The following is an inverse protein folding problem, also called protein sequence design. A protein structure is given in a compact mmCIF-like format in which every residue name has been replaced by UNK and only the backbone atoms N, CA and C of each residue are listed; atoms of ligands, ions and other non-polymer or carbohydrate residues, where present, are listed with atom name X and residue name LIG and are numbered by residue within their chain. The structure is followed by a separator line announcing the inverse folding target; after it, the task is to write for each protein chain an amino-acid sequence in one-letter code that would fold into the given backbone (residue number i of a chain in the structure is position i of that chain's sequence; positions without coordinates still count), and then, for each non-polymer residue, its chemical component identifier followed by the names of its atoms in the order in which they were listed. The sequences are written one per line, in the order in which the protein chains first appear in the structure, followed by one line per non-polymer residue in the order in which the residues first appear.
data_IF_172342287638
#
_entry.id   IF_172342287638
#
_cell.length_a   1.000
_cell.length_b   1.000
_cell.length_c   1.000
_cell.angle_alpha   90.00
_cell.angle_beta   90.00
_cell.angle_gamma   90.00
#
_symmetry.space_group_name_H-M   'P 1'
#
loop_
_entity.id
_entity.type
_entity.pdbx_description
1 polymer ?
#
# COMPACT_ATOMS: atom_id res chain seq x y z
N UNK A 1 25.86 -43.22 5.91
CA UNK A 1 25.01 -42.14 6.43
C UNK A 1 24.59 -41.62 5.47
N UNK A 2 22.96 -41.75 5.31
CA UNK A 2 22.50 -41.09 4.61
C UNK A 2 21.72 -39.59 4.77
N UNK A 3 22.38 -38.57 4.19
CA UNK A 3 21.49 -37.53 5.65
C UNK A 3 20.59 -36.99 4.64
N UNK A 4 19.46 -37.05 5.11
CA UNK A 4 17.84 -36.53 4.77
C UNK A 4 17.60 -35.41 4.67
N UNK A 5 18.33 -34.91 3.58
CA UNK A 5 17.75 -33.11 3.40
C UNK A 5 15.92 -33.05 3.39
N UNK A 6 15.77 -32.77 4.54
CA UNK A 6 14.52 -31.63 4.65
C UNK A 6 14.21 -30.72 3.45
N UNK A 7 13.33 -31.17 2.90
CA UNK A 7 12.93 -29.64 1.98
C UNK A 7 12.57 -28.58 2.41
N UNK A 8 13.19 -27.56 3.01
CA UNK A 8 12.31 -26.07 3.51
C UNK A 8 11.14 -25.73 2.40
N UNK A 9 9.82 -25.86 2.71
CA UNK A 9 9.77 -25.34 2.02
C UNK A 9 9.12 -23.80 2.47
N UNK A 10 9.71 -23.13 1.86
CA UNK A 10 9.66 -21.50 1.96
C UNK A 10 8.24 -21.64 1.37
N UNK A 11 6.92 -21.39 1.99
CA UNK A 11 5.73 -21.33 1.44
C UNK A 11 5.66 -19.32 0.92
N UNK A 12 6.22 -19.51 -0.26
CA UNK A 12 6.47 -18.16 -1.61
C UNK A 12 4.89 -18.24 -1.85
N UNK A 13 4.31 -16.94 -1.46
CA UNK A 13 2.73 -16.79 -1.69
C UNK A 13 3.21 -16.64 -3.20
N UNK A 14 2.27 -17.11 -3.76
CA UNK A 14 1.71 -17.63 -5.21
C UNK A 14 1.44 -16.06 -5.65
N UNK A 15 1.66 -15.73 -6.99
CA UNK A 15 0.88 -14.56 -7.52
C UNK A 15 -0.67 -14.84 -7.77
N UNK A 16 -1.19 -15.97 -7.48
CA UNK A 16 -2.92 -16.48 -7.89
C UNK A 16 -2.97 -15.75 -6.46
N UNK A 17 -2.99 -16.21 -4.90
CA UNK A 17 -2.84 -15.95 -4.18
C UNK A 17 -2.95 -14.29 -4.03
N UNK A 18 -1.86 -13.33 -4.44
CA UNK A 18 -1.92 -12.06 -4.38
C UNK A 18 -2.86 -11.03 -5.22
N UNK A 19 -3.63 -12.26 -6.49
CA UNK A 19 -4.56 -11.10 -7.15
C UNK A 19 -5.94 -12.17 -6.20
N UNK A 20 -6.06 -13.17 -5.58
CA UNK A 20 -7.40 -13.00 -5.15
C UNK A 20 -7.46 -12.19 -3.55
N UNK A 21 -5.95 -11.42 -3.13
CA UNK A 21 -6.14 -10.26 -1.91
C UNK A 21 -6.58 -9.08 -2.24
N UNK A 22 -6.16 -8.72 -3.78
CA UNK A 22 -6.64 -7.48 -4.73
C UNK A 22 -8.00 -7.63 -4.68
N UNK A 23 -8.43 -9.03 -5.11
CA UNK A 23 -9.85 -8.89 -5.63
C UNK A 23 -11.01 -8.87 -4.28
N UNK A 24 -10.77 -8.97 -2.82
CA UNK A 24 -10.96 -9.14 -2.10
C UNK A 24 -11.24 -7.70 -1.68
N UNK A 25 -10.49 -6.87 -1.57
CA UNK A 25 -10.08 -5.61 -1.02
C UNK A 25 -11.30 -4.80 -2.84
N UNK A 26 -10.95 -5.38 -3.87
CA UNK A 26 -12.12 -4.57 -4.99
C UNK A 26 -13.52 -4.81 -4.47
N UNK A 27 -13.83 -5.84 -3.81
CA UNK A 27 -15.32 -6.02 -3.79
C UNK A 27 -15.52 -5.71 -2.13
N UNK A 28 -14.75 -5.06 -0.99
CA UNK A 28 -14.65 -4.07 0.17
C UNK A 28 -14.93 -2.88 -0.20
N UNK A 29 -14.40 -2.45 -1.05
CA UNK A 29 -14.64 -0.97 -2.30
C UNK A 29 -16.13 -0.81 -2.34
N UNK A 30 -16.23 -2.01 -3.00
CA UNK A 30 -17.74 -1.09 -3.41
C UNK A 30 -18.58 -1.96 -2.66
N UNK A 31 -18.63 -2.36 -1.23
CA UNK A 31 -19.29 -2.42 -0.11
C UNK A 31 -19.19 -1.17 0.43
N UNK A 32 -17.97 -0.16 0.46
CA UNK A 32 -17.48 0.86 1.33
C UNK A 32 -17.94 2.21 0.63
N UNK A 33 -18.06 1.80 -0.83
CA UNK A 33 -18.29 2.83 -2.07
C UNK A 33 -17.22 3.49 -2.30
N UNK A 34 -16.26 3.02 -1.98
CA UNK A 34 -14.82 4.03 -2.29
C UNK A 34 -14.74 3.25 -3.90
N UNK A 35 -14.25 4.69 -4.93
CA UNK A 35 -13.99 4.73 -5.86
C UNK A 35 -12.70 4.07 -6.64
N UNK A 36 -11.60 4.70 -5.57
CA UNK A 36 -10.22 3.66 -5.45
C UNK A 36 -9.82 3.99 -4.14
N UNK A 37 -8.62 3.29 -3.82
CA UNK A 37 -7.97 3.44 -2.89
C UNK A 37 -6.29 3.52 -3.46
N UNK A 38 -5.63 4.50 -2.25
CA UNK A 38 -4.30 4.86 -2.58
C UNK A 38 -3.62 4.64 -1.34
N UNK A 39 -1.87 4.24 -1.60
CA UNK A 39 -1.41 3.64 -0.70
C UNK A 39 0.05 3.72 -0.93
N UNK A 40 0.97 4.24 -0.06
CA UNK A 40 2.41 3.85 -0.55
C UNK A 40 2.78 2.94 0.04
N UNK A 41 4.22 2.42 -0.04
CA UNK A 41 4.98 1.27 0.11
C UNK A 41 4.81 1.86 1.71
N UNK A 42 4.70 0.40 1.89
CA UNK A 42 4.57 -0.50 3.39
C UNK A 42 3.80 -1.78 3.74
N UNK A 43 3.42 -2.30 4.28
CA UNK A 43 3.19 -3.31 4.82
C UNK A 43 1.69 -3.68 4.10
N UNK A 44 0.80 -2.93 4.11
CA UNK A 44 -0.63 -3.27 3.29
C UNK A 44 -0.31 -3.43 1.60
N UNK A 45 0.59 -2.78 1.28
CA UNK A 45 1.06 -2.96 -0.29
C UNK A 45 2.13 -4.12 -0.37
N UNK A 46 2.53 -4.33 0.60
CA UNK A 46 3.61 -5.11 0.73
C UNK A 46 2.29 -6.98 0.81
N UNK A 47 1.47 -6.73 1.62
CA UNK A 47 0.35 -7.70 1.85
C UNK A 47 -0.30 -8.39 0.37
N UNK A 48 -0.70 -7.12 -0.11
CA UNK A 48 -1.50 -6.95 -1.71
C UNK A 48 -0.82 -7.59 -2.75
N UNK A 49 0.55 -7.40 -2.54
CA UNK A 49 1.36 -7.60 -4.22
C UNK A 49 2.50 -7.98 -4.27
N UNK A 50 3.03 -8.54 -2.94
CA UNK A 50 4.34 -8.64 -2.24
C UNK A 50 5.02 -7.79 -2.49
N UNK A 51 5.26 -6.78 -3.23
CA UNK A 51 5.93 -5.09 -3.63
C UNK A 51 6.66 -5.50 -1.92
N UNK A 52 8.05 -4.96 -1.79
CA UNK A 52 8.77 -4.89 -0.76
C UNK A 52 9.76 -3.65 -1.03
N UNK A 53 9.24 -2.77 -0.28
CA UNK A 53 9.92 -1.35 -0.97
C UNK A 53 9.84 -0.32 0.36
N UNK A 54 10.90 0.06 0.63
CA UNK A 54 11.39 0.92 1.60
C UNK A 54 10.93 2.16 0.87
N UNK A 55 10.11 3.05 2.57
CA UNK A 55 9.87 4.36 2.40
C UNK A 55 10.81 5.21 2.25
N UNK A 56 11.18 6.10 1.40
CA UNK A 56 12.26 7.24 0.97
C UNK A 56 11.13 8.18 1.55
N UNK A 57 12.21 9.60 1.20
CA UNK A 57 11.54 11.15 1.11
C UNK A 57 10.72 11.19 -0.66
N UNK A 58 11.13 10.27 -1.28
CA UNK A 58 10.62 10.13 -2.73
C UNK A 58 9.38 9.27 -2.16
N UNK A 59 8.01 9.45 -3.03
CA UNK A 59 6.95 9.08 -3.34
C UNK A 59 6.96 7.08 -4.31
N UNK A 60 6.87 6.71 -3.63
CA UNK A 60 6.17 5.13 -4.35
C UNK A 60 4.65 5.20 -3.93
N UNK A 61 4.14 4.84 -4.78
CA UNK A 61 2.61 4.68 -4.62
C UNK A 61 2.16 4.10 -5.30
N UNK A 62 0.96 3.22 -4.65
CA UNK A 62 -0.26 2.09 -5.49
C UNK A 62 -1.58 2.80 -5.36
N UNK A 63 -2.14 2.60 -6.73
CA UNK A 63 -3.69 3.37 -6.85
C UNK A 63 -4.18 1.95 -7.23
N UNK A 64 -5.36 1.84 -6.26
CA UNK A 64 -6.58 0.71 -7.08
C UNK A 64 -7.79 1.06 -7.18
N UNK A 65 -8.41 0.78 -8.30
CA UNK A 65 -9.82 1.20 -8.29
C UNK A 65 -10.41 -0.25 -8.55
N UNK A 66 -11.89 -0.15 -8.37
CA UNK A 66 -12.64 -1.08 -8.03
C UNK A 66 -12.89 -2.71 -9.16
N UNK A 67 -12.37 -1.74 -10.03
CA UNK A 67 -11.56 -2.89 -11.67
C UNK A 67 -10.21 -2.37 -12.10
N UNK A 68 -9.90 -3.73 -12.34
CA UNK A 68 -8.93 -3.98 -13.29
C UNK A 68 -7.37 -4.36 -12.24
N UNK A 69 -5.99 -3.99 -12.96
CA UNK A 69 -4.99 -4.39 -12.11
C UNK A 69 -4.76 -2.68 -11.33
N UNK A 70 -3.75 -2.78 -10.50
CA UNK A 70 -3.27 -1.73 -9.33
C UNK A 70 -2.09 -0.55 -10.66
N UNK A 71 -1.89 0.25 -10.41
CA UNK A 71 -1.58 0.96 -11.04
C UNK A 71 0.26 1.91 -10.04
N UNK A 72 0.80 2.21 -10.60
CA UNK A 72 1.63 2.14 -9.90
C UNK A 72 2.18 3.46 -10.41
N UNK A 73 2.64 4.45 -8.96
CA UNK A 73 3.83 5.66 -9.74
C UNK A 73 4.93 5.64 -8.47
N UNK A 74 5.85 5.88 -9.05
CA UNK A 74 7.79 5.96 -8.46
C UNK A 74 8.30 7.02 -9.28
N UNK A 75 9.48 7.29 -8.91
CA UNK A 75 10.05 7.77 -9.19
C UNK A 75 11.27 7.10 -10.38
N UNK A 76 11.73 8.11 -11.52
CA UNK A 76 12.02 7.52 -12.87
C UNK A 76 12.93 6.46 -12.55
N UNK A 77 14.28 7.41 -11.57
CA UNK A 77 15.31 6.50 -11.35
C UNK A 77 15.27 4.93 -11.10
N UNK A 78 14.05 4.75 -10.10
CA UNK A 78 13.76 3.51 -9.88
C UNK A 78 12.83 2.08 -10.68
N UNK A 79 12.71 3.02 -11.91
CA UNK A 79 11.52 2.11 -12.78
C UNK A 79 12.34 0.63 -12.96
N UNK A 80 13.55 0.60 -13.31
CA UNK A 80 13.98 -0.52 -13.68
C UNK A 80 14.08 -1.84 -12.78
N UNK A 81 14.54 -1.40 -11.60
CA UNK A 81 14.38 -1.96 -9.68
C UNK A 81 12.88 -2.24 -9.32
N UNK A 82 11.89 -1.37 -9.64
CA UNK A 82 10.34 -1.41 -9.58
C UNK A 82 10.20 -2.64 -10.73
N UNK A 83 10.19 -2.51 -11.84
CA UNK A 83 10.09 -3.72 -13.04
C UNK A 83 9.64 -4.98 -12.57
N UNK A 84 11.14 -5.14 -11.83
CA UNK A 84 11.83 -6.60 -11.60
C UNK A 84 10.59 -7.43 -10.38
N UNK A 85 9.84 -5.79 -9.75
CA UNK A 85 9.78 -6.51 -8.33
C UNK A 85 8.36 -6.68 -8.57
N UNK A 86 7.19 -5.54 -9.38
CA UNK A 86 6.20 -5.57 -9.63
C UNK A 86 5.58 -6.82 -10.38
N UNK A 87 5.03 -7.30 -10.01
CA UNK A 87 3.99 -8.81 -11.20
C UNK A 87 2.23 -8.65 -11.06
N UNK A 88 1.97 -6.94 -10.41
CA UNK A 88 0.39 -6.89 -9.69
C UNK A 88 -0.05 -5.69 -10.96
N UNK A 89 -0.15 -5.59 -12.01
CA UNK A 89 -0.31 -4.29 -12.80
C UNK A 89 1.06 -3.70 -13.58
N UNK A 90 0.56 -3.35 -14.58
CA UNK A 90 1.79 -3.12 -15.94
C UNK A 90 1.51 -1.46 -15.96
N UNK A 91 0.53 -1.12 -15.39
CA UNK A 91 0.56 0.09 -15.62
C UNK A 91 1.54 1.36 -14.42
N UNK A 92 3.15 1.48 -14.83
CA UNK A 92 3.82 2.63 -14.01
C UNK A 92 3.76 3.50 -14.70
N UNK A 93 3.89 4.80 -13.49
CA UNK A 93 4.01 6.08 -14.19
C UNK A 93 4.96 6.52 -13.05
N UNK A 94 5.94 7.06 -14.05
CA UNK A 94 7.19 7.30 -13.44
C UNK A 94 6.91 8.86 -13.27
N UNK A 95 7.81 9.72 -12.18
CA UNK A 95 8.02 11.04 -12.33
C UNK A 95 9.87 11.53 -12.20
N UNK A 96 9.63 12.22 -12.29
CA UNK A 96 11.12 13.07 -12.32
C UNK A 96 11.31 14.24 -11.00
N UNK A 97 12.65 14.60 -10.96
CA UNK A 97 13.08 15.25 -10.02
C UNK A 97 12.48 16.57 -9.93
N UNK A 98 11.83 17.34 -11.08
CA UNK A 98 10.76 18.71 -11.36
C UNK A 98 9.73 18.25 -11.64
N UNK A 99 8.84 16.93 -11.28
CA UNK A 99 7.66 16.51 -11.43
C UNK A 99 6.95 16.31 -9.96
N UNK A 100 5.79 16.49 -10.19
CA UNK A 100 4.51 16.30 -9.27
C UNK A 100 4.18 14.23 -9.00
N UNK A 101 4.84 13.63 -8.51
CA UNK A 101 4.36 12.60 -8.43
C UNK A 101 2.98 12.54 -7.77
N UNK A 102 2.66 13.42 -7.28
CA UNK A 102 0.82 13.63 -7.02
C UNK A 102 0.11 14.13 -8.07
N UNK A 103 0.72 14.35 -9.17
CA UNK A 103 -0.62 14.99 -10.63
C UNK A 103 -0.17 13.51 -11.03
N UNK A 104 0.29 12.34 -11.04
CA UNK A 104 0.57 11.26 -11.50
C UNK A 104 -0.34 10.52 -10.90
N UNK A 105 -0.76 10.65 -9.62
CA UNK A 105 -1.65 9.80 -9.21
C UNK A 105 -2.54 10.44 -9.63
N UNK A 106 -3.16 11.90 -9.61
CA UNK A 106 -4.44 12.51 -9.97
C UNK A 106 -4.74 11.84 -11.82
N UNK A 107 -3.80 11.84 -12.32
CA UNK A 107 -4.24 11.37 -13.55
C UNK A 107 -4.62 9.90 -14.01
N UNK A 108 -3.87 8.94 -12.72
CA UNK A 108 -4.30 7.62 -12.92
C UNK A 108 -6.15 7.79 -12.60
N UNK A 109 -6.23 8.28 -11.18
CA UNK A 109 -7.30 8.20 -11.34
C UNK A 109 -8.51 9.28 -12.17
N UNK A 110 -7.87 10.13 -12.86
CA UNK A 110 -9.10 10.60 -13.85
C UNK A 110 -9.16 9.85 -14.66
N UNK A 111 -7.89 9.23 -15.04
CA UNK A 111 -8.28 7.82 -16.58
C UNK A 111 -9.31 6.71 -16.16
N UNK A 112 -9.08 6.56 -15.01
CA UNK A 112 -9.46 4.96 -14.87
C UNK A 112 -11.17 5.68 -14.44
N UNK A 113 -11.50 7.03 -14.73
CA UNK A 113 -12.90 7.63 -14.35
C UNK A 113 -13.23 7.55 -13.03
N UNK A 114 -12.33 8.10 -12.13
CA UNK A 114 -12.76 8.21 -10.88
C UNK A 114 -12.61 9.61 -10.29
N UNK A 115 -13.55 10.87 -10.90
CA UNK A 115 -13.24 12.20 -11.76
C UNK A 115 -13.94 12.74 -10.45
N UNK A 116 -15.03 11.95 -9.88
CA UNK A 116 -15.69 12.43 -8.50
C UNK A 116 -16.06 11.27 -7.50
N UNK A 117 -16.75 11.33 -6.60
CA UNK A 117 -16.41 10.52 -5.61
C UNK A 117 -15.42 10.38 -4.40
N UNK A 118 -15.61 9.02 -3.72
CA UNK A 118 -15.04 8.77 -2.39
C UNK A 118 -13.73 8.07 -2.88
N UNK A 119 -12.76 8.12 -2.80
CA UNK A 119 -10.98 7.72 -2.46
C UNK A 119 -10.77 7.09 -1.41
N UNK A 120 -11.07 6.24 -0.98
CA UNK A 120 -9.79 5.71 0.52
C UNK A 120 -8.65 6.23 0.55
N UNK A 121 -8.13 6.30 1.63
CA UNK A 121 -6.23 6.49 1.56
C UNK A 121 -5.44 5.87 2.57
N UNK A 122 -4.96 5.08 2.13
CA UNK A 122 -4.24 3.69 3.57
C UNK A 122 -3.98 4.55 4.98
N UNK A 123 -4.13 4.37 6.04
CA UNK A 123 -3.49 5.16 6.96
C UNK A 123 -2.49 5.28 7.59
N UNK A 124 -1.17 4.57 6.77
CA UNK A 124 0.40 4.70 7.03
C UNK A 124 0.58 5.64 6.01
N UNK A 125 0.13 6.07 5.42
CA UNK A 125 0.32 6.59 4.27
C UNK A 125 0.53 8.12 5.09
N UNK A 126 1.70 8.97 4.27
CA UNK A 126 1.83 10.49 4.85
C UNK A 126 0.85 11.29 4.73
N UNK A 127 0.91 12.33 5.24
CA UNK A 127 0.08 13.47 5.54
C UNK A 127 0.04 14.27 4.02
N UNK A 128 1.53 14.14 4.00
CA UNK A 128 2.23 15.04 2.13
C UNK A 128 2.19 14.77 1.68
N UNK A 129 1.79 13.18 1.06
CA UNK A 129 1.21 12.91 0.27
C UNK A 129 -0.38 12.77 0.15
N UNK A 130 -0.53 12.62 1.02
CA UNK A 130 -2.48 12.94 1.13
C UNK A 130 -2.58 14.29 0.62
N UNK A 131 -2.06 15.31 1.42
CA UNK A 131 -1.95 16.97 1.38
C UNK A 131 -1.83 17.30 -0.44
N UNK A 132 -0.79 16.40 -0.87
CA UNK A 132 -0.64 16.45 -2.44
C UNK A 132 -1.29 15.85 -3.48
N UNK A 133 -1.92 14.87 -3.36
CA UNK A 133 -2.90 13.80 -3.74
C UNK A 133 -4.10 14.84 -3.99
N UNK A 134 -4.37 15.59 -2.92
CA UNK A 134 -5.99 15.97 -2.69
C UNK A 134 -5.83 17.40 -3.24
N UNK A 135 -4.81 18.06 -3.37
CA UNK A 135 -4.14 19.88 -3.78
C UNK A 135 -4.39 19.36 -5.73
N UNK A 136 -4.33 18.70 -5.88
CA UNK A 136 -4.17 17.53 -7.43
C UNK A 136 -5.38 17.67 -7.99
N UNK A 137 -6.26 16.69 -6.95
CA UNK A 137 -8.01 16.44 -7.35
C UNK A 137 -9.16 16.93 -6.27
N UNK A 138 -8.76 18.18 -6.07
CA UNK A 138 -9.58 18.41 -4.86
C UNK A 138 -10.99 18.49 -4.87
N UNK A 139 -11.62 17.93 -6.18
CA UNK A 139 -13.25 17.34 -6.17
C UNK A 139 -13.67 16.07 -5.41
N UNK A 140 -13.00 15.30 -5.06
CA UNK A 140 -12.68 14.00 -4.54
C UNK A 140 -12.97 14.46 -3.40
N UNK A 141 -13.79 12.98 -2.73
CA UNK A 141 -14.04 12.63 -1.15
C UNK A 141 -13.04 12.18 -0.70
N UNK A 142 -12.32 12.60 -0.08
CA UNK A 142 -10.97 11.40 0.74
C UNK A 142 -11.88 10.94 2.32
N UNK A 143 -11.11 9.87 2.20
CA UNK A 143 -11.47 9.10 3.68
C UNK A 143 -10.27 8.22 4.23
N UNK A 144 -10.46 7.31 5.32
CA UNK A 144 -9.77 6.33 5.50
C UNK A 144 -9.95 5.20 4.75
N UNK A 145 -9.22 4.32 4.35
CA UNK A 145 -9.21 3.28 3.27
C UNK A 145 -9.38 1.69 4.22
N UNK A 146 -9.17 2.32 5.75
CA UNK A 146 -9.09 1.16 6.83
C UNK A 146 -10.12 0.02 6.97
N UNK A 147 -11.61 0.85 6.64
CA UNK A 147 -12.52 0.08 7.35
C UNK A 147 -12.63 -1.23 5.75
N UNK A 148 -12.49 -0.69 4.71
CA UNK A 148 -12.28 -1.35 3.56
C UNK A 148 -11.17 -2.76 3.49
N UNK A 149 -10.02 -2.30 4.31
CA UNK A 149 -8.86 -2.96 4.08
C UNK A 149 -8.98 -4.12 5.12
N UNK A 150 -9.41 -3.78 6.23
CA UNK A 150 -10.16 -4.34 7.16
C UNK A 150 -10.89 -5.60 7.17
N UNK A 151 -12.37 -5.50 5.86
CA UNK A 151 -12.97 -6.18 5.73
C UNK A 151 -12.37 -7.36 4.51
N UNK A 152 -11.44 -6.93 3.86
CA UNK A 152 -10.66 -7.45 2.75
C UNK A 152 -9.94 -8.44 3.49
N UNK A 153 -9.59 -8.33 5.16
CA UNK A 153 -8.58 -9.38 5.43
C UNK A 153 -7.41 -8.70 5.75
N UNK A 154 -6.79 -7.03 5.15
CA UNK A 154 -5.52 -6.73 5.49
C UNK A 154 -5.81 -6.07 7.41
N UNK A 155 -5.42 -6.65 8.09
CA UNK A 155 -5.22 -6.10 9.59
C UNK A 155 -3.82 -5.92 10.03
N UNK A 156 -3.57 -4.79 9.56
CA UNK A 156 -2.42 -4.52 10.22
C UNK A 156 -2.48 -3.48 11.39
N UNK A 157 -2.55 -4.50 12.52
CA UNK A 157 -2.57 -3.61 13.80
C UNK A 157 -1.15 -2.81 13.95
N UNK A 158 -1.06 -1.56 14.12
CA UNK A 158 -0.85 -0.75 14.65
C UNK A 158 0.33 -1.75 15.56
N UNK A 159 1.61 -1.22 15.42
CA UNK A 159 2.89 -2.59 16.10
C UNK A 159 2.22 -1.85 17.22
N UNK A 160 2.09 -2.60 18.66
CA UNK A 160 1.55 -2.74 19.58
C UNK A 160 3.22 -2.26 20.76
N UNK A 161 3.25 -1.32 21.07
CA UNK A 161 4.44 -0.27 21.47
C UNK A 161 4.72 -1.64 22.54
N UNK A 162 5.89 -1.62 22.54
CA UNK A 162 7.08 -2.36 23.46
C UNK A 162 6.46 -2.34 24.73
N UNK A 163 5.70 -3.22 26.00
CA UNK A 163 4.97 -3.02 27.30
C UNK A 163 6.22 -2.36 28.13
N UNK A 164 6.30 -1.05 28.31
CA UNK A 164 7.04 -0.52 29.48
C UNK A 164 7.54 -1.60 30.11
N UNK A 165 9.35 -1.00 29.96
CA UNK A 165 9.99 -1.75 31.37
C UNK A 165 9.86 -1.48 32.42
N UNK A 166 9.07 -2.28 32.86
CA UNK A 166 8.68 -2.20 34.89
C UNK A 166 10.19 -2.07 35.63
N UNK A 167 10.33 -0.34 35.55
CA UNK A 167 11.46 -0.63 36.70
C UNK A 167 11.15 -1.14 38.06
N UNK A 168 12.27 -2.12 38.35
CA UNK A 168 12.11 -2.29 39.56
C UNK A 168 12.68 -1.94 40.53
N UNK A 169 11.85 -0.56 41.27
CA UNK A 169 12.66 -0.02 42.48
C UNK A 169 12.67 -1.17 43.41
N UNK A 170 14.18 -0.82 43.32
CA UNK A 170 15.05 -1.78 44.68
C UNK A 170 14.90 -1.04 45.90
N UNK A 171 14.17 -1.84 46.34
CA UNK A 171 14.31 -0.95 47.98
C UNK A 171 15.46 -1.45 48.99
N UNK A 172 16.30 -0.33 49.17
CA UNK A 172 17.36 -0.88 50.34
C UNK A 172 16.51 -0.54 51.81
N UNK A 173 16.65 -1.78 52.19
CA UNK A 173 16.44 -1.41 53.72
C UNK A 173 17.51 -0.82 54.77
N UNK A 174 18.01 -0.07 55.23
CA UNK A 174 18.91 0.25 56.28
C UNK A 174 17.85 -0.15 57.47
#
# INVERSE_FOLDING_TARGET
MQQTIVPQTSTEISEAAYRQRIARLQEAMKEFGLQAVVMEAGPAMTYLTGVRWGRSERTFALVLTQKGDPAWVLPGFEDMRARELIHAGQEIRVWQEDESPYQRVAEILKDRGVAAGRVGMEESLRFFVFDGVRNQAPKLDYTSAQPALKAAGVDLAPPTGRGGRKQQAGGRKQ
#
